data_IF_851168153587
#
_entry.id   IF_851168153587
#
_cell.length_a   1.000
_cell.length_b   1.000
_cell.length_c   1.000
_cell.angle_alpha   90.00
_cell.angle_beta   90.00
_cell.angle_gamma   90.00
#
_symmetry.space_group_name_H-M   'P 1'
#
loop_
_entity.id
_entity.type
_entity.pdbx_description
1 polymer ?
#
# COMPACT_ATOMS: atom_id res chain seq x y z
N UNK A 1 34.06 62.88 0.07
CA UNK A 1 32.70 63.81 -0.04
C UNK A 1 32.11 62.72 -1.00
N UNK A 2 30.75 63.09 -0.97
CA UNK A 2 29.63 63.45 -0.64
C UNK A 2 28.27 62.83 -1.16
N UNK A 3 27.34 62.13 -1.16
CA UNK A 3 26.32 61.59 -1.31
C UNK A 3 25.05 62.70 -0.36
N UNK A 4 24.49 63.80 -1.06
CA UNK A 4 22.95 63.12 -0.76
C UNK A 4 21.68 63.18 -1.81
N UNK A 5 20.25 63.30 -1.64
CA UNK A 5 19.79 62.30 -0.77
C UNK A 5 18.38 61.95 -1.54
N UNK A 6 17.47 60.92 -1.65
CA UNK A 6 16.41 60.61 -1.44
C UNK A 6 14.78 61.50 -2.24
N UNK A 7 13.96 61.34 -2.69
CA UNK A 7 12.63 61.58 -2.53
C UNK A 7 11.87 60.72 -4.41
N UNK A 8 10.75 60.67 -4.04
CA UNK A 8 9.34 60.26 -3.28
C UNK A 8 9.31 58.98 -2.84
N UNK A 9 8.38 58.70 -1.98
CA UNK A 9 7.21 57.36 -1.87
C UNK A 9 5.97 58.29 -2.25
N UNK A 10 4.98 56.79 -3.11
CA UNK A 10 3.72 57.15 -2.98
C UNK A 10 2.69 56.14 -2.86
N UNK A 11 1.51 55.90 -3.06
CA UNK A 11 1.13 55.34 -1.50
C UNK A 11 0.15 54.43 -2.10
N UNK A 12 0.19 52.82 -1.29
CA UNK A 12 -0.81 51.66 -1.11
C UNK A 12 -2.04 51.69 -1.63
N UNK A 13 -1.93 50.73 -2.91
CA UNK A 13 -3.84 50.95 -3.05
C UNK A 13 -4.35 49.59 -2.15
N UNK A 14 -5.31 50.45 -1.42
CA UNK A 14 -6.14 49.32 -0.28
C UNK A 14 -7.19 48.59 -1.32
N UNK A 15 -7.10 46.76 -0.32
CA UNK A 15 -8.06 46.22 -0.97
C UNK A 15 -9.80 47.00 -0.81
N UNK A 16 -10.24 46.64 -1.97
CA UNK A 16 -11.99 47.07 -0.90
C UNK A 16 -12.25 45.43 -1.47
N UNK A 17 -13.64 45.31 -0.16
CA UNK A 17 -14.32 43.77 -0.69
C UNK A 17 -15.44 44.56 -1.50
N UNK A 18 -16.15 43.50 -1.93
CA UNK A 18 -17.16 43.48 -2.61
C UNK A 18 -18.40 42.90 -1.65
N UNK A 19 -19.78 43.75 -2.05
CA UNK A 19 -21.00 44.23 -1.14
C UNK A 19 -21.00 42.22 -0.76
N UNK A 20 -21.55 42.36 0.36
CA UNK A 20 -22.38 40.81 0.61
C UNK A 20 -23.90 41.51 0.72
N UNK A 21 -24.58 41.16 -0.31
CA UNK A 21 -26.41 41.11 0.46
C UNK A 21 -27.34 39.86 0.97
N UNK A 22 -28.22 40.20 1.58
CA UNK A 22 -28.88 39.52 2.98
C UNK A 22 -29.64 38.24 2.56
N UNK A 23 -29.71 37.58 3.44
CA UNK A 23 -30.53 35.94 3.50
C UNK A 23 -31.76 36.60 3.33
N UNK A 24 -32.75 36.01 2.43
CA UNK A 24 -34.09 35.85 2.29
C UNK A 24 -34.54 34.88 3.18
N UNK A 25 -35.26 35.25 4.33
CA UNK A 25 -36.60 33.99 5.00
C UNK A 25 -37.15 33.15 4.08
N UNK A 26 -36.95 31.82 3.93
CA UNK A 26 -38.55 30.50 3.65
C UNK A 26 -38.72 30.57 4.73
N UNK A 27 -40.05 30.68 5.07
CA UNK A 27 -40.82 29.86 5.95
C UNK A 27 -41.17 28.24 6.15
N UNK A 28 -40.56 28.13 7.73
CA UNK A 28 -40.85 26.68 7.94
C UNK A 28 -42.68 27.09 7.69
N UNK A 29 -42.98 25.82 7.18
CA UNK A 29 -44.83 25.16 7.13
C UNK A 29 -44.76 23.90 7.95
N UNK A 30 -45.98 23.68 8.74
CA UNK A 30 -45.74 22.65 9.76
C UNK A 30 -47.47 21.69 9.61
N UNK A 31 -47.41 20.94 8.61
CA UNK A 31 -48.27 19.55 8.32
C UNK A 31 -47.72 18.64 7.86
N UNK A 32 -47.65 17.40 8.26
CA UNK A 32 -48.62 16.53 9.13
C UNK A 32 -48.16 14.95 8.93
N UNK A 33 -48.43 13.97 9.91
CA UNK A 33 -49.07 12.54 9.94
C UNK A 33 -48.13 12.15 8.79
N UNK A 34 -47.75 11.15 9.48
CA UNK A 34 -47.22 9.53 9.29
C UNK A 34 -48.17 8.63 8.37
N UNK A 35 -48.02 7.43 7.84
CA UNK A 35 -47.85 6.44 8.22
C UNK A 35 -46.57 5.52 7.86
N UNK A 36 -46.45 4.37 8.79
CA UNK A 36 -45.15 3.17 8.59
C UNK A 36 -45.75 2.29 7.46
N UNK A 37 -44.59 2.05 6.80
CA UNK A 37 -45.35 0.76 5.83
C UNK A 37 -44.38 -0.17 6.43
N UNK A 38 -44.44 -1.09 7.48
CA UNK A 38 -43.87 -2.42 7.89
C UNK A 38 -44.14 -3.51 6.87
N UNK A 39 -42.63 -3.65 6.20
CA UNK A 39 -42.88 -5.45 5.84
C UNK A 39 -42.80 -6.65 6.44
N UNK A 40 -43.36 -7.05 7.25
CA UNK A 40 -43.66 -8.33 7.49
C UNK A 40 -43.53 -9.15 6.95
N UNK A 41 -42.38 -9.53 7.16
CA UNK A 41 -42.36 -11.41 6.56
C UNK A 41 -41.97 -12.18 7.83
N UNK A 42 -43.28 -12.71 8.06
CA UNK A 42 -43.13 -14.47 9.45
C UNK A 42 -43.89 -15.38 8.19
N UNK A 43 -43.22 -17.01 8.85
CA UNK A 43 -42.72 -17.89 8.04
C UNK A 43 -42.35 -18.22 6.99
N UNK A 44 -42.22 -19.73 6.98
CA UNK A 44 -42.32 -21.26 7.44
C UNK A 44 -41.07 -21.71 8.78
N UNK A 45 -41.62 -22.25 9.49
CA UNK A 45 -41.08 -23.59 10.37
C UNK A 45 -41.74 -24.79 9.81
N UNK A 46 -40.84 -26.09 9.74
CA UNK A 46 -40.92 -27.32 10.27
C UNK A 46 -40.14 -28.02 8.36
N UNK A 47 -39.87 -29.63 8.70
CA UNK A 47 -39.24 -30.54 9.68
C UNK A 47 -38.58 -31.19 8.99
N UNK A 48 -37.71 -32.11 9.85
CA UNK A 48 -37.16 -33.75 10.19
C UNK A 48 -36.57 -34.39 8.98
N UNK A 49 -35.34 -35.17 9.19
CA UNK A 49 -35.17 -36.44 9.42
C UNK A 49 -33.99 -36.47 9.50
N UNK A 50 -33.25 -36.94 10.58
CA UNK A 50 -33.19 -38.39 10.97
C UNK A 50 -33.03 -39.52 9.97
N UNK A 51 -31.57 -40.52 10.16
CA UNK A 51 -30.95 -40.74 10.95
C UNK A 51 -29.50 -41.11 10.15
N UNK A 52 -28.50 -41.85 10.46
CA UNK A 52 -28.31 -42.82 12.14
C UNK A 52 -26.55 -42.61 12.69
N UNK A 53 -26.76 -43.65 13.96
CA UNK A 53 -25.92 -44.40 14.51
C UNK A 53 -25.69 -45.65 13.73
N UNK A 54 -24.59 -46.35 13.54
CA UNK A 54 -24.17 -47.90 14.11
C UNK A 54 -23.15 -47.86 14.24
N UNK A 55 -22.72 -48.95 14.98
CA UNK A 55 -21.29 -49.21 16.18
C UNK A 55 -21.18 -50.76 15.62
N UNK A 56 -20.09 -51.21 15.59
CA UNK A 56 -18.99 -51.98 16.20
C UNK A 56 -18.64 -53.50 15.40
N UNK A 57 -17.26 -53.74 15.34
CA UNK A 57 -16.96 -55.22 15.54
C UNK A 57 -16.67 -55.85 14.16
N UNK A 58 -15.62 -56.67 13.82
CA UNK A 58 -14.88 -57.93 14.76
C UNK A 58 -12.99 -58.01 14.22
N UNK A 59 -12.39 -58.66 14.88
CA UNK A 59 -10.93 -58.40 15.11
C UNK A 59 -10.66 -59.67 13.46
N UNK A 60 -9.33 -59.46 13.23
CA UNK A 60 -8.41 -60.87 13.37
C UNK A 60 -6.65 -60.39 13.38
N UNK A 61 -5.77 -61.28 13.86
CA UNK A 61 -4.14 -60.88 14.07
C UNK A 61 -3.71 -62.70 13.12
N UNK A 62 -2.98 -61.98 12.67
CA UNK A 62 -2.04 -63.06 11.73
C UNK A 62 -0.77 -62.80 11.41
N UNK A 63 0.25 -62.68 11.74
CA UNK A 63 1.42 -62.80 11.92
C UNK A 63 2.22 -63.72 10.51
N UNK A 64 3.29 -63.50 9.50
CA UNK A 64 4.64 -64.56 8.98
C UNK A 64 5.47 -62.90 8.68
N UNK A 65 6.82 -63.22 8.26
CA UNK A 65 7.72 -62.76 8.36
C UNK A 65 8.94 -62.47 7.20
N UNK A 66 9.73 -61.53 7.15
CA UNK A 66 10.97 -61.01 6.59
C UNK A 66 11.06 -61.84 4.77
N UNK A 67 11.24 -60.59 4.19
CA UNK A 67 12.57 -59.93 4.23
C UNK A 67 12.92 -58.46 3.25
N UNK A 68 14.27 -58.65 3.30
CA UNK A 68 14.82 -57.21 2.83
C UNK A 68 14.99 -56.02 2.62
N UNK A 69 16.15 -55.77 3.56
CA UNK A 69 16.32 -54.43 4.10
C UNK A 69 17.52 -54.09 3.08
N UNK A 70 16.63 -53.13 2.17
CA UNK A 70 17.73 -52.19 0.98
C UNK A 70 17.61 -51.03 1.81
N UNK A 71 18.81 -50.27 1.86
CA UNK A 71 19.34 -48.88 2.91
C UNK A 71 18.13 -47.97 2.92
N UNK A 72 17.70 -48.06 3.78
CA UNK A 72 16.48 -46.36 4.51
C UNK A 72 17.21 -45.41 4.92
N UNK A 73 18.16 -44.62 3.51
CA UNK A 73 18.95 -43.52 4.13
C UNK A 73 17.90 -42.61 5.04
N UNK A 74 18.47 -42.15 6.25
CA UNK A 74 17.65 -41.00 6.98
C UNK A 74 17.48 -39.86 6.41
N UNK A 75 16.34 -40.10 5.66
CA UNK A 75 15.96 -38.67 5.23
C UNK A 75 15.89 -37.52 6.81
N UNK A 76 16.57 -36.39 6.92
CA UNK A 76 16.18 -35.55 8.24
C UNK A 76 14.78 -34.70 7.85
N UNK A 77 14.26 -34.69 8.91
CA UNK A 77 13.30 -33.86 8.90
C UNK A 77 13.07 -32.33 8.17
N UNK A 78 13.04 -32.25 6.61
CA UNK A 78 13.57 -30.94 5.94
C UNK A 78 12.45 -29.97 6.68
N UNK A 79 13.00 -28.52 7.61
CA UNK A 79 13.10 -27.40 7.66
C UNK A 79 12.70 -26.91 6.06
N UNK A 80 10.83 -26.17 6.50
CA UNK A 80 10.58 -25.99 5.66
C UNK A 80 11.02 -24.77 4.75
N UNK A 81 11.72 -25.42 3.33
CA UNK A 81 12.29 -24.58 2.68
C UNK A 81 11.65 -23.38 2.23
N UNK A 82 12.14 -21.92 2.54
CA UNK A 82 11.90 -20.76 2.13
C UNK A 82 10.78 -21.20 0.78
N UNK A 83 9.68 -20.73 0.49
CA UNK A 83 8.37 -20.75 -0.48
C UNK A 83 9.33 -20.46 -1.72
N UNK A 84 9.24 -20.91 -2.90
CA UNK A 84 9.72 -20.32 -4.04
C UNK A 84 9.06 -19.37 -5.05
N UNK A 85 9.32 -18.32 -4.56
CA UNK A 85 8.64 -16.71 -4.77
C UNK A 85 8.93 -16.59 -6.53
N UNK A 86 9.79 -17.42 -7.07
CA UNK A 86 9.94 -17.28 -8.40
C UNK A 86 8.96 -17.82 -9.58
N UNK A 87 8.35 -18.75 -9.25
CA UNK A 87 6.91 -19.25 -9.72
C UNK A 87 5.52 -18.49 -10.42
N UNK A 88 5.45 -17.40 -9.71
CA UNK A 88 4.20 -17.00 -9.48
C UNK A 88 3.80 -16.34 -10.39
N UNK A 89 2.52 -16.79 -10.89
CA UNK A 89 2.04 -16.63 -12.68
C UNK A 89 0.98 -15.29 -12.22
N UNK A 90 1.29 -14.48 -13.37
CA UNK A 90 0.40 -13.17 -12.85
C UNK A 90 -0.96 -13.91 -13.59
N UNK A 91 -1.89 -13.08 -12.73
CA UNK A 91 -3.77 -13.62 -13.17
C UNK A 91 -3.72 -12.23 -13.92
N UNK A 92 -3.62 -11.29 -14.21
CA UNK A 92 -3.58 -9.92 -14.60
C UNK A 92 -2.84 -9.23 -15.02
N UNK A 93 -2.74 -8.51 -16.37
CA UNK A 93 -1.42 -7.35 -16.55
C UNK A 93 -2.29 -6.05 -15.98
N UNK A 94 -1.28 -4.80 -15.81
CA UNK A 94 -1.34 -3.42 -16.03
C UNK A 94 -0.46 -2.88 -16.73
N UNK A 95 -0.81 -1.86 -17.36
CA UNK A 95 0.32 -0.66 -17.65
C UNK A 95 0.24 0.75 -17.09
N UNK A 96 1.35 1.20 -16.85
CA UNK A 96 1.56 2.94 -16.54
C UNK A 96 2.29 3.34 -17.57
N UNK A 97 1.91 4.31 -18.02
CA UNK A 97 3.17 5.35 -19.33
C UNK A 97 3.27 6.31 -17.77
N UNK A 98 4.53 6.58 -18.60
CA UNK A 98 5.44 7.54 -17.45
C UNK A 98 6.87 8.79 -17.99
N UNK A 99 6.63 9.82 -17.63
CA UNK A 99 6.79 11.37 -17.83
C UNK A 99 8.39 11.85 -17.44
N UNK A 100 8.99 12.12 -17.81
CA UNK A 100 9.93 13.06 -16.68
C UNK A 100 10.03 14.57 -17.40
N UNK A 101 9.18 15.17 -15.91
CA UNK A 101 9.15 17.03 -16.45
C UNK A 101 8.73 17.50 -17.84
N UNK A 102 7.94 16.10 -17.89
CA UNK A 102 6.43 16.17 -19.11
C UNK A 102 6.82 15.38 -20.39
N UNK A 103 7.95 14.88 -20.30
CA UNK A 103 8.69 14.27 -21.78
C UNK A 103 8.61 12.43 -21.80
N UNK A 104 7.60 11.89 -22.42
CA UNK A 104 7.24 10.14 -22.27
C UNK A 104 8.77 9.85 -22.25
N UNK A 105 9.29 8.98 -21.19
CA UNK A 105 10.25 8.21 -21.34
C UNK A 105 10.12 6.43 -21.25
N UNK A 106 8.57 6.17 -21.29
CA UNK A 106 8.45 4.57 -21.85
C UNK A 106 7.07 4.55 -21.08
N UNK A 107 6.73 2.97 -21.14
CA UNK A 107 5.72 1.82 -20.82
C UNK A 107 6.00 1.32 -19.73
N UNK A 108 5.61 0.78 -18.79
CA UNK A 108 5.96 -0.01 -17.79
C UNK A 108 4.69 -0.93 -17.83
N UNK A 109 5.28 -2.81 -17.90
CA UNK A 109 3.82 -3.86 -17.54
C UNK A 109 3.91 -4.19 -16.66
N UNK A 110 3.22 -4.59 -16.07
CA UNK A 110 3.09 -5.35 -14.61
C UNK A 110 2.27 -6.10 -14.72
N UNK A 111 3.10 -7.72 -14.12
CA UNK A 111 2.09 -8.69 -14.46
C UNK A 111 1.63 -8.63 -12.81
N UNK A 112 0.18 -8.87 -12.17
CA UNK A 112 -0.07 -8.76 -10.98
C UNK A 112 -0.71 -10.67 -10.45
N UNK A 113 -0.29 -10.64 -9.13
CA UNK A 113 -0.37 -11.89 -8.25
C UNK A 113 -1.96 -12.49 -7.57
N UNK A 114 -3.22 -11.72 -8.69
CA UNK A 114 -4.51 -11.98 -7.69
C UNK A 114 -4.48 -13.25 -6.95
N UNK A 115 -3.86 -14.42 -6.81
CA UNK A 115 -4.30 -15.55 -6.61
C UNK A 115 -3.63 -15.65 -5.08
N UNK A 116 -2.39 -15.30 -4.93
CA UNK A 116 -1.43 -14.88 -4.19
C UNK A 116 -1.86 -14.01 -3.21
N UNK A 117 -2.06 -12.80 -3.69
CA UNK A 117 -2.51 -11.68 -2.84
C UNK A 117 -3.79 -10.56 -3.13
N UNK A 118 -4.79 -11.40 -2.94
CA UNK A 118 -6.00 -10.63 -3.63
C UNK A 118 -6.65 -9.29 -3.24
N UNK A 119 -6.14 -8.90 -1.77
CA UNK A 119 -6.55 -8.09 -1.32
C UNK A 119 -5.61 -6.58 -1.93
N UNK A 120 -4.31 -7.01 -2.30
CA UNK A 120 -3.47 -6.45 -2.72
C UNK A 120 -3.50 -5.75 -4.21
N UNK A 121 -4.15 -7.08 -4.98
CA UNK A 121 -4.05 -6.94 -6.61
C UNK A 121 -5.34 -6.87 -6.75
N UNK A 122 -6.77 -6.80 -6.12
CA UNK A 122 -8.13 -5.77 -6.49
C UNK A 122 -7.67 -4.26 -5.87
N UNK A 123 -7.12 -4.10 -5.46
CA UNK A 123 -6.64 -2.95 -4.64
C UNK A 123 -6.03 -2.07 -5.93
N UNK A 124 -5.01 -2.30 -5.97
CA UNK A 124 -4.27 -1.70 -7.20
C UNK A 124 -5.14 -1.52 -8.57
N UNK A 125 -5.33 -2.65 -8.82
CA UNK A 125 -6.44 -2.93 -10.03
C UNK A 125 -7.59 -1.67 -9.91
N UNK A 126 -8.41 -1.67 -8.95
CA UNK A 126 -9.10 -0.80 -8.66
C UNK A 126 -8.44 0.60 -9.00
N UNK A 127 -7.78 1.33 -8.29
CA UNK A 127 -7.16 2.46 -8.51
C UNK A 127 -6.08 2.52 -10.11
N UNK A 128 -5.21 1.59 -10.63
CA UNK A 128 -4.75 1.58 -11.67
C UNK A 128 -5.71 1.74 -13.21
N UNK A 129 -7.13 0.61 -13.18
CA UNK A 129 -8.41 1.12 -13.96
C UNK A 129 -8.98 2.69 -13.56
N UNK A 130 -8.68 3.33 -12.85
CA UNK A 130 -9.41 4.31 -12.56
C UNK A 130 -10.61 4.58 -11.94
N UNK A 131 -10.86 3.05 -11.63
CA UNK A 131 -12.37 2.67 -11.10
C UNK A 131 -12.86 3.93 -9.76
N UNK A 132 -13.98 4.41 -9.83
CA UNK A 132 -14.96 5.18 -9.16
C UNK A 132 -13.95 6.96 -9.05
N UNK A 133 -13.78 7.28 -9.90
CA UNK A 133 -12.71 8.53 -10.51
C UNK A 133 -11.48 8.43 -10.06
N UNK A 134 -10.76 7.50 -9.12
CA UNK A 134 -9.45 7.57 -8.58
C UNK A 134 -8.47 7.02 -9.23
N UNK A 135 -7.21 7.79 -9.77
CA UNK A 135 -6.47 6.95 -10.48
C UNK A 135 -4.88 7.42 -10.26
N UNK A 136 -4.10 6.55 -10.37
CA UNK A 136 -2.43 7.06 -11.00
C UNK A 136 -2.06 7.61 -11.47
N UNK A 137 -3.01 7.80 -12.79
CA UNK A 137 -3.01 8.86 -13.71
C UNK A 137 -2.87 10.21 -12.99
N UNK A 138 -2.02 10.82 -13.54
CA UNK A 138 -1.63 12.83 -12.95
C UNK A 138 -1.05 12.53 -11.66
N UNK A 139 -0.27 11.07 -11.35
CA UNK A 139 0.62 11.16 -10.05
C UNK A 139 1.69 11.09 -9.92
N UNK A 140 2.51 11.35 -9.10
CA UNK A 140 4.13 11.78 -8.89
C UNK A 140 4.51 10.43 -8.51
N UNK A 141 5.59 9.93 -8.91
CA UNK A 141 6.90 9.49 -7.82
C UNK A 141 7.34 10.75 -6.70
N UNK A 142 7.14 10.31 -5.45
CA UNK A 142 7.73 10.93 -4.41
C UNK A 142 8.98 10.87 -3.75
N UNK A 143 9.67 9.41 -3.98
CA UNK A 143 10.57 9.06 -3.72
C UNK A 143 11.00 8.25 -4.61
N UNK A 144 12.71 8.33 -4.66
CA UNK A 144 13.46 7.35 -5.77
C UNK A 144 14.73 7.12 -4.76
N UNK A 145 14.58 6.11 -4.46
CA UNK A 145 16.02 5.22 -3.94
C UNK A 145 16.65 4.65 -4.64
N UNK A 146 18.00 4.18 -3.71
CA UNK A 146 18.96 3.11 -4.98
C UNK A 146 17.78 2.00 -4.99
N UNK A 147 17.21 1.25 -4.36
CA UNK A 147 16.96 0.14 -4.38
C UNK A 147 15.84 0.07 -5.42
N UNK A 148 14.76 0.88 -5.23
CA UNK A 148 13.46 1.27 -6.09
C UNK A 148 12.67 2.99 -5.77
N UNK A 149 11.93 2.92 -6.88
CA UNK A 149 11.19 3.78 -6.97
C UNK A 149 9.91 3.84 -6.31
N UNK A 150 9.09 5.14 -5.93
CA UNK A 150 7.94 5.21 -4.71
C UNK A 150 7.01 6.11 -5.30
N UNK A 151 6.02 5.58 -5.96
CA UNK A 151 4.91 6.40 -6.15
C UNK A 151 3.72 6.61 -5.09
N UNK A 152 3.54 8.10 -5.37
CA UNK A 152 2.98 9.11 -3.95
C UNK A 152 1.30 8.67 -4.01
N UNK A 153 0.96 7.81 -4.42
CA UNK A 153 -0.40 6.97 -4.29
C UNK A 153 -1.10 7.84 -4.78
N UNK A 154 -2.59 8.42 -3.78
CA UNK A 154 -3.85 8.57 -3.94
C UNK A 154 -3.91 9.75 -2.57
N UNK A 155 -3.59 10.57 -2.57
CA UNK A 155 -3.34 11.52 -1.54
C UNK A 155 -4.77 12.17 -0.79
N UNK A 156 -6.07 12.08 -1.23
CA UNK A 156 -7.17 12.71 -1.01
C UNK A 156 -8.22 12.00 -1.96
N UNK A 157 -9.14 10.92 -2.02
CA UNK A 157 -10.49 11.08 -2.62
C UNK A 157 -11.08 12.27 -2.53
N UNK A 158 -11.99 12.57 -3.29
CA UNK A 158 -12.41 13.62 -4.06
C UNK A 158 -13.87 13.87 -3.22
N UNK A 159 -14.71 14.52 -3.86
CA UNK A 159 -16.23 14.45 -3.69
C UNK A 159 -16.93 13.11 -3.08
N UNK A 160 -16.51 11.96 -4.14
CA UNK A 160 -16.99 10.85 -3.93
C UNK A 160 -16.12 9.91 -3.07
N UNK A 161 -15.58 10.68 -1.99
CA UNK A 161 -14.88 9.62 -0.73
C UNK A 161 -15.16 8.23 -0.44
N UNK A 162 -16.72 7.98 -0.56
CA UNK A 162 -17.23 6.70 0.03
C UNK A 162 -17.39 6.13 -1.36
N UNK A 163 -17.65 6.07 -2.37
CA UNK A 163 -17.19 5.61 -3.56
C UNK A 163 -16.46 5.01 -3.72
N UNK A 164 -15.15 6.04 -3.22
CA UNK A 164 -13.63 5.73 -3.26
C UNK A 164 -13.27 4.74 -2.69
N UNK A 165 -13.46 4.76 -1.64
CA UNK A 165 -13.44 3.73 -0.49
C UNK A 165 -13.84 2.68 -0.87
N UNK A 166 -15.47 2.40 -0.95
CA UNK A 166 -15.65 1.20 -1.32
C UNK A 166 -15.10 0.45 -2.77
N UNK A 167 -14.16 1.36 -3.90
CA UNK A 167 -13.89 0.87 -4.72
C UNK A 167 -12.07 0.21 -4.54
N UNK A 168 -11.64 0.92 -3.24
CA UNK A 168 -10.66 0.37 -2.69
C UNK A 168 -10.35 -0.94 -1.80
N UNK A 169 -11.03 -1.04 -1.30
CA UNK A 169 -11.48 -2.00 -0.05
C UNK A 169 -11.20 -1.54 0.87
N UNK A 170 -11.27 -2.77 1.92
CA UNK A 170 -11.00 -2.47 3.64
C UNK A 170 -9.41 -2.46 3.46
N UNK A 171 -8.94 -1.59 4.53
CA UNK A 171 -7.61 -1.10 4.64
C UNK A 171 -7.18 -3.00 5.33
N UNK A 172 -8.19 -3.00 6.61
CA UNK A 172 -7.73 -4.15 7.26
C UNK A 172 -7.34 -5.48 6.42
N UNK A 173 -7.98 -5.53 5.48
CA UNK A 173 -7.51 -7.03 4.59
C UNK A 173 -6.66 -6.97 3.73
N UNK A 174 -5.72 -6.15 3.50
CA UNK A 174 -4.59 -5.14 2.98
C UNK A 174 -3.46 -5.66 3.84
N UNK A 175 -3.71 -5.27 5.42
CA UNK A 175 -2.65 -5.54 6.87
C UNK A 175 -2.13 -6.82 7.03
N UNK A 176 -3.75 -7.69 6.76
CA UNK A 176 -3.61 -8.77 7.12
C UNK A 176 -2.85 -9.83 6.11
N UNK A 177 -3.10 -9.75 4.97
CA UNK A 177 -2.61 -9.94 3.84
C UNK A 177 -1.33 -10.32 3.97
N UNK A 178 -0.59 -8.37 4.25
CA UNK A 178 0.81 -8.18 4.45
C UNK A 178 1.43 -8.89 5.80
N UNK A 179 0.94 -9.33 6.92
CA UNK A 179 1.04 -9.90 7.73
C UNK A 179 1.26 -11.33 7.79
N UNK A 180 0.52 -12.12 6.88
CA UNK A 180 0.42 -13.26 6.25
C UNK A 180 1.91 -13.28 5.64
N UNK A 181 2.44 -12.72 4.94
CA UNK A 181 3.76 -12.45 4.19
C UNK A 181 4.53 -12.31 4.98
N UNK A 182 4.71 -11.65 6.20
CA UNK A 182 5.55 -11.60 7.28
C UNK A 182 5.48 -13.16 8.05
N UNK A 183 4.59 -13.37 8.28
CA UNK A 183 4.58 -15.17 8.54
C UNK A 183 4.85 -16.26 7.25
N UNK A 184 5.48 -15.96 6.62
CA UNK A 184 5.79 -16.44 5.19
C UNK A 184 4.47 -17.87 5.02
N UNK A 185 3.31 -17.34 5.74
CA UNK A 185 2.51 -17.99 4.52
C UNK A 185 2.23 -17.56 3.61
N UNK A 186 2.77 -16.63 2.93
CA UNK A 186 3.01 -16.45 1.42
C UNK A 186 4.56 -15.57 1.00
N UNK A 187 4.51 -15.91 0.11
CA UNK A 187 6.05 -15.02 -0.51
C UNK A 187 5.76 -13.67 -0.28
N UNK A 188 6.60 -12.54 0.10
CA UNK A 188 6.50 -11.30 0.17
C UNK A 188 8.40 -11.03 0.31
N UNK A 189 8.90 -11.14 -0.66
CA UNK A 189 10.30 -11.55 -0.85
C UNK A 189 10.47 -10.52 -1.91
N UNK A 190 11.61 -8.73 -1.84
CA UNK A 190 11.12 -7.91 -2.47
C UNK A 190 12.50 -8.18 -3.50
N UNK A 191 12.29 -8.96 -4.80
CA UNK A 191 12.87 -9.14 -5.50
C UNK A 191 13.59 -7.76 -6.80
N UNK A 192 14.83 -7.59 -7.23
CA UNK A 192 14.41 -6.84 -8.95
C UNK A 192 13.57 -7.03 -9.37
N UNK A 193 12.77 -5.69 -9.73
CA UNK A 193 11.27 -5.93 -10.79
C UNK A 193 9.90 -6.15 -10.11
N UNK A 194 10.65 -6.29 -9.01
CA UNK A 194 8.99 -6.68 -7.97
C UNK A 194 8.06 -5.46 -8.21
N UNK A 195 6.81 -5.42 -7.90
CA UNK A 195 5.68 -4.28 -7.39
C UNK A 195 5.00 -5.06 -6.15
N UNK A 196 4.80 -3.79 -5.50
CA UNK A 196 4.47 -3.91 -4.02
C UNK A 196 3.59 -2.48 -3.38
N UNK A 197 2.27 -3.22 -3.15
CA UNK A 197 2.14 -1.87 -2.34
C UNK A 197 2.49 -1.55 -0.93
N UNK A 198 2.63 -0.23 -0.73
CA UNK A 198 3.30 0.62 0.57
C UNK A 198 1.53 0.06 1.94
N UNK A 199 2.54 -0.66 3.01
CA UNK A 199 1.49 -1.00 3.89
C UNK A 199 1.88 0.01 5.20
N UNK A 200 3.34 0.18 5.38
CA UNK A 200 3.80 0.89 6.25
C UNK A 200 4.60 2.17 5.37
N UNK A 201 5.04 2.99 5.81
CA UNK A 201 6.00 3.81 5.19
C UNK A 201 7.61 3.52 5.50
N UNK A 202 8.12 3.07 4.64
CA UNK A 202 9.57 2.61 4.74
C UNK A 202 10.47 3.54 5.06
N UNK A 203 10.65 4.87 5.21
CA UNK A 203 11.19 5.66 6.07
C UNK A 203 11.29 5.60 7.21
N UNK A 204 10.72 4.85 7.46
CA UNK A 204 9.95 4.46 9.55
C UNK A 204 10.88 3.61 9.69
N UNK A 205 11.91 3.43 10.85
CA UNK A 205 12.23 2.40 11.09
C UNK A 205 10.82 1.21 11.97
N UNK A 206 11.36 -0.14 11.60
CA UNK A 206 10.60 -0.98 12.16
C UNK A 206 9.83 -1.00 13.56
N UNK A 207 8.64 -0.99 13.54
CA UNK A 207 8.13 -1.04 15.42
C UNK A 207 9.10 -1.48 16.24
N UNK A 208 9.33 -0.96 17.32
CA UNK A 208 10.02 -1.34 18.00
C UNK A 208 9.11 -1.62 19.39
N UNK A 209 9.69 -2.73 20.13
CA UNK A 209 9.03 -3.39 21.55
C UNK A 209 9.51 -2.82 22.43
N UNK A 210 8.87 -2.33 23.19
CA UNK A 210 9.64 -2.06 24.16
C UNK A 210 8.69 -2.37 25.79
N UNK A 211 9.85 -2.21 26.53
CA UNK A 211 9.18 -2.76 27.88
C UNK A 211 8.69 -1.83 28.72
N UNK A 212 7.48 -1.41 28.88
CA UNK A 212 6.48 -0.05 29.84
C UNK A 212 6.04 -0.64 30.97
N UNK A 213 6.69 -0.12 31.89
CA UNK A 213 5.93 0.07 33.05
C UNK A 213 4.57 0.26 33.13
N UNK A 214 3.02 -0.42 33.09
CA UNK A 214 2.17 0.20 33.25
C UNK A 214 1.24 -0.79 34.65
N UNK A 215 0.71 0.11 35.71
CA UNK A 215 0.42 -0.30 36.59
C UNK A 215 1.03 -1.53 37.39
N UNK A 216 2.55 -0.77 37.36
CA UNK A 216 3.33 -2.06 38.50
C UNK A 216 3.95 -3.06 37.58
N UNK A 217 3.45 -3.42 36.08
CA UNK A 217 3.82 -4.30 35.46
C UNK A 217 4.34 -4.16 34.46
N UNK A 218 5.50 -4.74 34.32
CA UNK A 218 6.61 -4.39 32.78
C UNK A 218 5.63 -4.90 31.95
N UNK A 219 5.02 -4.75 30.73
CA UNK A 219 4.13 -4.84 29.57
C UNK A 219 5.11 -4.48 28.37
N UNK A 220 4.80 -5.01 27.43
CA UNK A 220 5.85 -5.72 26.16
C UNK A 220 4.76 -4.46 25.37
N UNK A 221 5.17 -3.36 25.42
CA UNK A 221 3.76 -2.30 24.61
C UNK A 221 5.01 -2.10 23.25
N UNK A 222 4.09 -2.10 22.16
CA UNK A 222 4.59 -2.29 20.40
C UNK A 222 4.57 0.01 20.04
N UNK A 223 5.91 0.18 19.69
CA UNK A 223 5.82 2.02 19.37
C UNK A 223 4.88 2.00 18.19
N UNK A 224 3.57 2.42 18.80
CA UNK A 224 2.01 2.84 17.77
C UNK A 224 2.77 4.14 16.67
N UNK A 225 3.18 3.68 15.77
CA UNK A 225 3.60 4.50 14.61
C UNK A 225 2.59 5.33 14.39
N UNK A 226 2.79 5.98 14.11
CA UNK A 226 1.57 7.30 13.89
C UNK A 226 1.38 7.14 12.43
N UNK A 227 -0.35 6.41 12.69
CA UNK A 227 -1.21 6.35 11.09
C UNK A 227 -0.60 5.99 9.53
N UNK A 228 -0.39 4.65 9.17
CA UNK A 228 -0.14 3.99 8.04
C UNK A 228 -0.28 4.92 6.49
N UNK A 229 0.65 4.69 5.30
CA UNK A 229 -0.10 4.64 4.26
C UNK A 229 -1.21 4.40 4.51
N UNK A 230 -2.14 5.16 2.95
CA UNK A 230 -3.80 4.68 3.08
C UNK A 230 -3.61 3.38 1.99
N UNK A 231 -2.66 2.69 1.93
CA UNK A 231 -2.42 1.67 1.30
C UNK A 231 -2.58 1.95 -0.54
N UNK A 232 -2.50 2.94 -0.99
CA UNK A 232 -2.21 3.65 -2.00
C UNK A 232 -1.38 3.82 -3.00
N UNK A 233 -0.60 4.05 -2.08
CA UNK A 233 1.22 3.90 -2.18
C UNK A 233 1.88 2.87 -3.11
N UNK A 234 2.70 2.95 -3.72
CA UNK A 234 3.18 1.27 -4.41
C UNK A 234 4.55 1.66 -4.47
N UNK A 235 5.72 0.86 -4.46
CA UNK A 235 6.78 0.75 -5.12
C UNK A 235 7.14 -0.11 -6.22
N UNK A 236 8.46 0.53 -7.22
CA UNK A 236 8.84 -0.56 -8.09
C UNK A 236 10.35 -0.91 -7.87
N UNK A 237 10.71 -2.09 -7.04
CA UNK A 237 12.12 -2.30 -7.00
C UNK A 237 12.58 -2.17 -8.45
N UNK A 238 14.10 -1.80 -8.15
CA UNK A 238 15.06 -2.47 -9.11
C UNK A 238 16.31 -3.24 -8.51
N UNK A 239 16.74 -3.10 -7.41
CA UNK A 239 17.55 -4.11 -6.92
C UNK A 239 16.89 -5.13 -6.08
N UNK A 240 17.20 -5.85 -5.59
CA UNK A 240 16.79 -6.91 -4.32
C UNK A 240 16.78 -6.16 -3.21
N UNK A 241 15.55 -5.47 -2.29
CA UNK A 241 14.88 -4.87 -1.51
C UNK A 241 14.99 -4.89 -0.13
N UNK A 242 15.43 -5.92 0.71
CA UNK A 242 15.04 -6.37 1.53
C UNK A 242 14.16 -5.78 2.62
N UNK A 243 15.13 -4.56 3.11
CA UNK A 243 14.48 -3.72 3.73
C UNK A 243 13.13 -3.54 3.32
N UNK A 244 12.44 -3.39 2.56
CA UNK A 244 10.91 -3.41 2.35
C UNK A 244 10.15 -4.35 2.95
N UNK A 245 10.27 -5.29 3.40
CA UNK A 245 9.66 -6.67 3.38
C UNK A 245 8.55 -6.37 4.93
N UNK A 246 9.42 -5.09 5.56
CA UNK A 246 8.11 -4.57 6.46
C UNK A 246 7.21 -3.59 6.40
N UNK A 247 7.16 -3.18 4.92
CA UNK A 247 6.79 -2.02 5.28
C UNK A 247 6.11 -2.57 3.40
N UNK A 248 6.16 -3.29 2.44
CA UNK A 248 5.36 -3.21 1.31
C UNK A 248 4.75 -4.50 1.50
N UNK A 249 3.54 -4.74 0.89
CA UNK A 249 2.96 -6.67 0.30
C UNK A 249 3.62 -6.12 -1.02
N UNK A 250 4.32 -7.27 -1.58
CA UNK A 250 4.49 -7.28 -2.99
C UNK A 250 3.15 -8.42 -3.70
N UNK A 251 2.46 -7.68 -4.72
CA UNK A 251 1.35 -7.12 -5.59
C UNK A 251 1.78 -8.10 -7.18
N UNK A 252 2.85 -8.19 -7.44
CA UNK A 252 3.42 -8.21 -9.12
C UNK A 252 4.78 -8.14 -9.32
N UNK A 253 5.12 -8.09 -10.81
CA UNK A 253 6.15 -8.18 -11.04
C UNK A 253 6.17 -7.16 -12.40
N UNK A 254 7.16 -6.20 -12.98
CA UNK A 254 7.40 -5.94 -13.62
C UNK A 254 7.80 -7.01 -14.80
N UNK A 255 7.06 -6.99 -15.86
CA UNK A 255 6.98 -7.78 -17.27
C UNK A 255 7.67 -7.25 -18.16
N UNK A 256 7.65 -6.00 -18.32
CA UNK A 256 8.49 -5.12 -19.64
C UNK A 256 8.45 -3.85 -18.97
N UNK A 257 9.19 -3.23 -19.78
CA UNK A 257 9.89 -1.59 -18.87
C UNK A 257 10.50 -1.48 -18.16
N UNK A 258 11.60 -2.31 -17.36
CA UNK A 258 12.84 -2.16 -16.46
C UNK A 258 13.34 -1.15 -16.69
N UNK A 259 13.50 -0.75 -18.64
CA UNK A 259 14.93 0.29 -18.29
C UNK A 259 14.12 1.08 -18.53
N UNK A 260 12.42 1.77 -18.43
CA UNK A 260 11.98 3.10 -17.39
C UNK A 260 12.08 3.35 -16.25
N UNK A 261 12.38 2.48 -15.47
CA UNK A 261 12.54 2.14 -13.87
C UNK A 261 13.60 2.62 -13.97
N UNK A 262 14.99 1.93 -14.50
CA UNK A 262 16.30 1.91 -14.76
C UNK A 262 16.06 3.71 -14.92
N UNK A 263 15.86 4.37 -15.58
CA UNK A 263 15.80 5.79 -16.48
C UNK A 263 14.89 6.82 -15.27
N UNK A 264 14.00 6.32 -14.66
CA UNK A 264 13.52 7.02 -13.08
C UNK A 264 14.73 7.06 -11.90
N UNK A 265 15.51 6.49 -12.25
CA UNK A 265 16.87 6.04 -11.01
C UNK A 265 17.46 7.38 -11.24
N UNK A 266 18.36 7.49 -12.62
CA UNK A 266 18.68 8.25 -12.90
C UNK A 266 18.81 9.88 -12.96
N UNK A 267 17.01 10.28 -12.32
CA UNK A 267 16.66 11.43 -11.72
C UNK A 267 17.76 12.42 -10.90
N UNK A 268 17.47 12.89 -11.13
CA UNK A 268 18.71 13.74 -9.45
C UNK A 268 17.52 13.99 -8.20
N UNK A 269 17.74 13.79 -7.20
CA UNK A 269 17.16 13.60 -6.06
C UNK A 269 17.53 14.17 -4.70
N UNK A 270 16.87 14.61 -4.24
CA UNK A 270 17.39 15.58 -2.15
C UNK A 270 18.04 14.44 -2.09
N UNK A 271 19.23 14.98 -1.95
CA UNK A 271 20.59 14.41 -0.73
C UNK A 271 20.14 13.76 -0.07
N UNK A 272 19.88 12.66 0.19
CA UNK A 272 20.10 11.91 1.92
C UNK A 272 21.15 12.32 3.02
N UNK A 273 20.83 13.23 4.10
CA UNK A 273 22.27 13.30 4.93
C UNK A 273 21.97 12.18 6.58
N UNK A 274 21.01 11.06 6.53
CA UNK A 274 20.33 10.93 7.58
C UNK A 274 21.75 10.13 7.84
N UNK A 275 22.79 9.86 8.10
CA UNK A 275 23.86 8.95 8.39
C UNK A 275 25.02 10.47 8.97
N UNK A 276 24.81 12.04 8.72
CA UNK A 276 25.58 12.48 9.06
C UNK A 276 25.11 12.74 11.05
N UNK A 277 26.34 12.81 11.48
CA UNK A 277 26.63 12.88 12.87
C UNK A 277 25.97 14.05 13.22
N UNK A 278 25.58 15.48 12.70
CA UNK A 278 25.12 16.48 12.93
C UNK A 278 23.31 16.48 12.57
N UNK A 279 23.03 15.47 11.66
CA UNK A 279 21.48 15.38 11.66
C UNK A 279 21.01 14.56 12.77
N UNK A 280 21.82 13.27 13.04
CA UNK A 280 21.44 12.47 13.90
C UNK A 280 21.45 13.14 15.39
N UNK A 281 21.77 13.82 15.30
CA UNK A 281 21.65 14.79 17.17
C UNK A 281 20.90 15.35 16.80
N UNK A 282 20.53 16.22 16.01
CA UNK A 282 19.43 17.06 15.46
C UNK A 282 17.88 16.22 15.77
N UNK A 283 18.02 15.40 14.81
CA UNK A 283 16.89 14.53 15.57
C UNK A 283 16.37 13.35 16.73
N UNK A 284 17.75 13.31 17.62
CA UNK A 284 17.52 12.65 19.14
C UNK A 284 16.91 14.25 19.49
N UNK A 285 17.47 14.87 19.92
CA UNK A 285 17.70 16.36 20.57
C UNK A 285 15.81 16.83 19.95
N UNK A 286 14.92 16.47 18.62
CA UNK A 286 13.41 16.66 18.44
C UNK A 286 13.74 18.00 17.68
N UNK A 287 14.60 18.41 16.89
CA UNK A 287 14.63 19.73 15.88
C UNK A 287 13.60 19.56 14.68
N UNK A 288 12.86 20.06 14.80
CA UNK A 288 11.71 20.07 13.78
C UNK A 288 12.01 20.14 12.55
N UNK A 289 13.20 21.09 12.15
CA UNK A 289 14.20 20.95 10.92
C UNK A 289 14.41 19.70 10.58
N UNK A 290 15.03 18.99 11.69
CA UNK A 290 16.04 18.00 10.54
C UNK A 290 14.70 16.55 10.49
N UNK A 291 13.60 16.70 11.17
CA UNK A 291 11.91 15.77 10.85
C UNK A 291 11.58 16.56 9.47
N UNK A 292 11.41 17.51 9.23
CA UNK A 292 10.98 18.47 8.15
C UNK A 292 11.84 17.97 6.69
N UNK A 293 13.20 18.08 7.08
CA UNK A 293 13.58 17.88 6.04
C UNK A 293 14.33 16.47 5.86
N UNK A 294 14.10 15.71 6.75
CA UNK A 294 13.95 14.17 6.22
C UNK A 294 12.77 13.69 5.30
N UNK A 295 11.86 14.26 5.40
CA UNK A 295 10.75 13.99 4.46
C UNK A 295 10.71 14.52 3.43
N UNK A 296 11.69 15.24 3.24
CA UNK A 296 12.41 15.37 1.11
C UNK A 296 13.55 14.90 1.21
N UNK A 297 14.19 14.14 1.81
CA UNK A 297 15.28 13.18 0.96
C UNK A 297 14.62 11.90 0.22
N UNK A 298 15.54 11.95 -1.15
CA UNK A 298 15.36 11.04 -1.71
C UNK A 298 14.00 11.32 -2.84
N UNK A 299 13.56 12.47 -2.56
CA UNK A 299 12.86 13.01 -3.79
C UNK A 299 13.21 13.83 -4.76
N UNK A 300 12.46 13.34 -5.92
CA UNK A 300 12.97 13.57 -6.90
C UNK A 300 12.90 15.53 -7.63
N UNK A 301 13.91 15.83 -8.08
CA UNK A 301 13.56 17.27 -8.56
C UNK A 301 13.05 17.62 -9.72
N UNK A 302 12.82 16.61 -10.38
CA UNK A 302 11.98 16.72 -11.63
C UNK A 302 11.02 15.68 -11.58
N UNK A 303 9.85 16.30 -12.23
CA UNK A 303 8.80 15.39 -12.05
C UNK A 303 8.34 13.97 -12.82
N UNK A 304 8.65 13.30 -11.66
CA UNK A 304 8.37 11.73 -13.02
C UNK A 304 6.79 11.19 -12.19
N UNK A 305 6.04 11.53 -13.44
CA UNK A 305 4.89 11.43 -13.65
C UNK A 305 4.01 10.40 -14.39
N UNK A 306 3.07 9.56 -13.73
CA UNK A 306 2.02 8.72 -14.74
C UNK A 306 1.17 9.88 -15.50
N UNK A 307 1.76 9.37 -16.61
CA UNK A 307 0.63 10.08 -17.79
C UNK A 307 -0.64 9.64 -17.95
N UNK A 308 -0.49 8.30 -18.06
CA UNK A 308 -1.29 7.35 -18.69
C UNK A 308 -1.63 5.72 -17.43
N UNK A 309 -2.66 5.41 -17.13
CA UNK A 309 -2.38 3.37 -16.72
C UNK A 309 -3.84 2.80 -16.70
N UNK A 310 -3.81 1.93 -16.66
CA UNK A 310 -4.78 0.76 -16.80
C UNK A 310 -4.50 -0.51 -16.46
N UNK A 311 -5.54 -1.28 -16.76
CA UNK A 311 -5.48 -2.59 -17.01
C UNK A 311 -4.98 -3.23 -18.36
N UNK A 312 -4.50 -3.91 -18.92
CA UNK A 312 -4.66 -4.99 -19.87
C UNK A 312 -5.71 -6.15 -19.90
N UNK A 313 -6.35 -5.83 -20.88
CA UNK A 313 -7.48 -7.26 -20.94
C UNK A 313 -6.79 -8.37 -21.53
N UNK A 314 -6.54 -9.25 -21.18
CA UNK A 314 -6.07 -10.58 -21.55
C UNK A 314 -7.10 -11.35 -22.35
N UNK A 315 -6.48 -10.57 -23.82
CA UNK A 315 -7.08 -11.60 -24.99
C UNK A 315 -6.72 -13.27 -24.64
N UNK A 316 -8.04 -13.76 -24.06
CA UNK A 316 -7.99 -15.35 -24.31
C UNK A 316 -7.66 -15.63 -25.97
N UNK A 317 -6.60 -16.52 -26.32
CA UNK A 317 -6.23 -17.40 -27.47
C UNK A 317 -7.26 -17.85 -27.20
#
# INVERSE_FOLDING_TARGET
MMLPYVKLLTPSAKFLPSPVEPLQHIRRTTVGASPSLERNCKLSRRNLSKSSLLLLLTTQTTLTPLLDFSNAQADTIDNPNPTNCENRIPTKKAFIDVSIDGEPIGRIIIGLYGDDVPAGTARFSSIVSGKAGISYRRKEFVKIMPGYVQHGGIRSYGVDAERATAAVGSLQNLIEEWERGKRGEICNVNKAGSVGIVVRDPSKPPPKTKLVARNGKLQVEEEVIAVGPNGTEFVITAVDSPELEDSVLVIGKVLEGMGVVEKMREVKTVRDNTSSPYFRVAKVIGDKRAVVAERGFNRPYSKVVVTNCGLIESQTL
#
